data_IF_343523111738
#
_entry.id   IF_343523111738
#
_cell.length_a   1.000
_cell.length_b   1.000
_cell.length_c   1.000
_cell.angle_alpha   90.00
_cell.angle_beta   90.00
_cell.angle_gamma   90.00
#
_symmetry.space_group_name_H-M   'P 1'
#
loop_
_entity.id
_entity.type
_entity.pdbx_description
1 polymer ?
#
# COMPACT_ATOMS: atom_id res chain seq x y z
N UNK A 1 64.25 -8.67 39.29
CA UNK A 1 63.09 -8.85 39.75
C UNK A 1 61.99 -7.17 39.18
N UNK A 2 61.44 -7.45 37.74
CA UNK A 2 60.61 -6.35 36.46
C UNK A 2 59.40 -6.88 37.01
N UNK A 3 58.65 -5.71 36.94
CA UNK A 3 57.05 -6.00 36.77
C UNK A 3 56.55 -5.82 35.08
N UNK A 4 55.70 -6.76 35.03
CA UNK A 4 54.62 -6.59 33.81
C UNK A 4 53.04 -7.04 34.27
N UNK A 5 52.20 -5.93 34.70
CA UNK A 5 50.96 -5.81 34.76
C UNK A 5 50.47 -6.36 32.94
N UNK A 6 49.48 -7.79 33.28
CA UNK A 6 49.04 -8.21 32.06
C UNK A 6 47.59 -7.45 31.75
N UNK A 7 47.18 -6.10 31.03
CA UNK A 7 46.32 -5.58 30.97
C UNK A 7 45.79 -6.15 30.01
N UNK A 8 44.34 -6.97 30.16
CA UNK A 8 43.73 -7.97 29.20
C UNK A 8 42.33 -7.38 28.80
N UNK A 9 42.23 -6.98 27.77
CA UNK A 9 40.58 -6.95 26.70
C UNK A 9 39.51 -6.16 27.69
N UNK A 10 39.33 -4.75 27.10
CA UNK A 10 37.87 -4.49 26.67
C UNK A 10 37.50 -5.06 25.36
N UNK A 11 36.27 -5.62 25.51
CA UNK A 11 35.63 -6.34 24.49
C UNK A 11 34.67 -5.00 24.27
N UNK A 12 35.44 -4.25 23.09
CA UNK A 12 34.35 -3.06 22.49
C UNK A 12 33.32 -4.01 21.04
N UNK A 13 32.38 -4.32 21.95
CA UNK A 13 31.25 -4.99 20.81
C UNK A 13 29.91 -4.15 21.32
N UNK A 14 30.28 -2.75 20.34
CA UNK A 14 28.93 -2.09 20.46
C UNK A 14 28.98 -1.40 19.04
N UNK A 15 29.19 -2.11 17.96
CA UNK A 15 28.83 -1.58 16.56
C UNK A 15 27.77 -1.48 15.58
N UNK A 16 27.19 -3.16 15.81
CA UNK A 16 26.79 -3.41 14.95
C UNK A 16 25.19 -3.51 15.31
N UNK A 17 24.62 -2.84 16.33
CA UNK A 17 23.27 -2.53 16.56
C UNK A 17 22.60 -0.88 15.91
N UNK A 18 23.46 -0.19 15.46
CA UNK A 18 23.03 1.57 15.49
C UNK A 18 22.65 1.43 14.26
N UNK A 19 23.44 0.25 13.12
CA UNK A 19 22.65 0.42 11.87
C UNK A 19 21.90 -0.75 11.08
N UNK A 20 21.44 -1.59 12.14
CA UNK A 20 20.65 -2.10 11.65
C UNK A 20 18.94 -1.88 11.83
N UNK A 21 18.42 -1.09 12.70
CA UNK A 21 16.96 -0.68 12.99
C UNK A 21 16.47 0.30 11.39
N UNK A 22 16.99 0.97 10.47
CA UNK A 22 16.75 1.39 9.26
C UNK A 22 16.24 0.06 8.24
N UNK A 23 17.19 -0.47 8.71
CA UNK A 23 17.30 -2.17 7.90
C UNK A 23 16.39 -2.83 7.97
N UNK A 24 16.17 -3.34 9.29
CA UNK A 24 15.03 -4.28 9.27
C UNK A 24 13.80 -3.54 9.34
N UNK A 25 13.07 -2.34 9.46
CA UNK A 25 12.38 -1.57 9.99
C UNK A 25 12.06 -1.50 8.06
N UNK A 26 12.51 -1.28 6.66
CA UNK A 26 12.02 -0.95 5.46
C UNK A 26 11.51 -3.07 5.08
N UNK A 27 12.15 -3.58 5.44
CA UNK A 27 12.32 -5.33 5.30
C UNK A 27 10.50 -5.36 6.28
N UNK A 28 10.30 -5.58 7.18
CA UNK A 28 8.97 -5.59 7.88
C UNK A 28 7.51 -4.67 7.03
N UNK A 29 7.64 -3.67 6.87
CA UNK A 29 6.97 -2.56 5.84
C UNK A 29 7.16 -3.26 4.14
N UNK A 30 7.98 -3.67 4.11
CA UNK A 30 7.75 -3.89 2.48
C UNK A 30 6.84 -5.46 2.66
N UNK A 31 7.82 -6.15 3.62
CA UNK A 31 6.53 -7.70 3.72
C UNK A 31 5.47 -7.52 4.09
N UNK A 32 5.00 -6.40 4.68
CA UNK A 32 3.52 -6.42 5.37
C UNK A 32 2.91 -5.93 4.04
N UNK A 33 3.50 -4.76 2.95
CA UNK A 33 2.78 -4.59 2.02
C UNK A 33 3.17 -5.59 0.67
N UNK A 34 3.68 -6.18 0.85
CA UNK A 34 3.79 -7.64 0.13
C UNK A 34 2.63 -8.78 0.20
N UNK A 35 2.36 -8.76 1.20
CA UNK A 35 1.08 -9.74 2.31
C UNK A 35 0.12 -9.36 2.24
N UNK A 36 -0.07 -7.55 2.12
CA UNK A 36 -1.12 -7.18 1.20
C UNK A 36 -1.47 -7.06 0.46
N UNK A 37 -0.53 -6.53 -0.44
CA UNK A 37 -0.69 -6.92 -2.08
C UNK A 37 -1.70 -7.77 -2.70
N UNK A 38 -0.62 -9.20 -2.22
CA UNK A 38 -1.17 -10.58 -2.37
C UNK A 38 -2.75 -10.61 -2.07
N UNK A 39 -3.05 -10.72 -1.12
CA UNK A 39 -4.21 -11.09 -0.14
C UNK A 39 -5.36 -9.89 -1.52
N UNK A 40 -4.78 -8.76 -1.06
CA UNK A 40 -5.53 -7.51 -2.07
C UNK A 40 -5.77 -8.34 -3.63
N UNK A 41 -4.59 -8.74 -4.53
CA UNK A 41 -4.63 -9.75 -5.95
C UNK A 41 -5.52 -10.59 -5.38
N UNK A 42 -5.76 -11.71 -4.89
CA UNK A 42 -6.55 -12.29 -4.88
C UNK A 42 -7.39 -12.64 -4.82
N UNK A 43 -8.30 -11.10 -3.89
CA UNK A 43 -9.52 -10.91 -3.48
C UNK A 43 -9.95 -10.42 -5.22
N UNK A 44 -9.19 -9.89 -6.08
CA UNK A 44 -9.78 -9.27 -6.82
C UNK A 44 -9.59 -10.19 -8.27
N UNK A 45 -9.04 -11.49 -7.89
CA UNK A 45 -9.06 -12.38 -9.38
C UNK A 45 -10.27 -13.25 -8.59
N UNK A 46 -10.87 -13.43 -7.27
CA UNK A 46 -11.97 -13.89 -6.54
C UNK A 46 -13.26 -13.38 -7.51
N UNK A 47 -13.01 -12.00 -7.23
CA UNK A 47 -14.25 -11.33 -7.77
C UNK A 47 -14.37 -11.07 -9.41
N UNK A 48 -13.41 -11.32 -10.19
CA UNK A 48 -12.97 -11.28 -11.73
C UNK A 48 -13.91 -12.80 -11.89
N UNK A 49 -13.74 -14.00 -11.31
CA UNK A 49 -14.14 -15.39 -11.42
C UNK A 49 -15.66 -15.23 -10.94
N UNK A 50 -16.01 -14.12 -10.57
CA UNK A 50 -17.71 -14.18 -9.40
C UNK A 50 -18.20 -14.52 -8.57
N UNK A 51 -16.88 -14.20 -7.80
CA UNK A 51 -16.84 -14.64 -6.36
C UNK A 51 -17.90 -13.06 -5.96
N UNK A 52 -18.64 -13.00 -4.46
CA UNK A 52 -19.82 -11.88 -4.51
C UNK A 52 -19.02 -11.25 -3.15
N UNK A 53 -18.00 -12.12 -2.32
CA UNK A 53 -18.10 -11.98 -0.70
C UNK A 53 -17.66 -10.76 -0.86
N UNK A 54 -18.06 -10.13 0.12
CA UNK A 54 -17.26 -8.65 0.59
C UNK A 54 -17.55 -7.27 -0.42
N UNK A 55 -18.78 -7.79 -1.73
CA UNK A 55 -19.50 -6.86 -2.18
C UNK A 55 -20.56 -6.13 -1.87
N UNK A 56 -21.16 -6.75 -1.29
CA UNK A 56 -22.58 -6.53 -1.05
C UNK A 56 -23.56 -7.39 -1.88
N UNK A 57 -24.56 -7.44 -1.40
CA UNK A 57 -25.76 -7.79 -2.52
C UNK A 57 -26.76 -6.85 -3.44
N UNK A 58 -26.12 -5.78 -3.67
CA UNK A 58 -26.19 -5.18 -5.28
C UNK A 58 -26.29 -5.40 -6.39
N UNK A 59 -27.03 -4.97 -7.39
CA UNK A 59 -26.66 -5.90 -8.72
C UNK A 59 -25.81 -5.32 -9.48
N UNK A 60 -25.26 -4.48 -9.44
CA UNK A 60 -24.09 -3.85 -10.10
C UNK A 60 -22.77 -3.49 -9.46
N UNK A 61 -22.16 -4.31 -8.45
CA UNK A 61 -20.85 -4.04 -7.90
C UNK A 61 -19.82 -4.29 -9.02
N UNK A 62 -19.71 -5.16 -9.36
CA UNK A 62 -18.89 -5.42 -10.44
C UNK A 62 -18.79 -5.09 -11.79
N UNK A 63 -17.97 -3.99 -12.24
CA UNK A 63 -18.20 -3.42 -13.70
C UNK A 63 -17.65 -4.40 -14.90
N UNK A 64 -18.69 -4.81 -15.88
CA UNK A 64 -18.36 -5.55 -17.28
C UNK A 64 -17.45 -4.49 -17.66
N UNK A 65 -16.41 -5.40 -18.40
CA UNK A 65 -15.65 -4.86 -19.74
C UNK A 65 -16.66 -4.70 -20.53
N UNK A 66 -17.18 -4.08 -21.28
CA UNK A 66 -18.20 -4.00 -22.99
C UNK A 66 -16.89 -3.22 -23.70
N UNK A 67 -16.28 -2.33 -23.47
CA UNK A 67 -15.66 -1.51 -24.29
C UNK A 67 -14.49 -2.01 -24.47
N UNK A 68 -13.52 -1.41 -25.63
CA UNK A 68 -11.68 -1.68 -25.48
C UNK A 68 -11.62 -0.47 -24.61
N UNK A 69 -11.78 0.57 -23.87
CA UNK A 69 -11.12 1.35 -23.14
C UNK A 69 -11.22 0.37 -21.46
N UNK A 70 -12.76 0.01 -20.88
CA UNK A 70 -12.65 -1.28 -20.01
C UNK A 70 -11.52 -2.42 -20.67
N UNK A 71 -11.17 -2.90 -21.16
CA UNK A 71 -10.26 -3.94 -21.80
C UNK A 71 -8.61 -3.32 -21.15
N UNK A 72 -8.54 -2.03 -21.97
CA UNK A 72 -7.11 -1.24 -21.37
C UNK A 72 -7.17 -1.03 -20.21
N UNK A 73 -7.87 -0.76 -19.37
CA UNK A 73 -8.36 0.05 -18.45
C UNK A 73 -7.60 -1.29 -17.63
N UNK A 74 -8.49 -2.40 -17.48
CA UNK A 74 -7.92 -3.82 -16.44
C UNK A 74 -6.74 -4.27 -17.39
N UNK A 75 -5.74 -4.58 -18.25
CA UNK A 75 -4.76 -4.82 -18.46
C UNK A 75 -3.62 -3.37 -17.63
N UNK A 76 -3.98 -2.28 -17.58
CA UNK A 76 -3.13 -1.51 -16.72
C UNK A 76 -3.42 -1.75 -15.36
N UNK A 77 -4.82 -2.03 -14.55
CA UNK A 77 -4.67 -2.45 -13.50
C UNK A 77 -4.09 -3.70 -13.25
N UNK A 78 -3.66 -4.91 -14.49
CA UNK A 78 -3.54 -5.86 -14.19
C UNK A 78 -1.65 -5.61 -13.79
N UNK A 79 -1.26 -5.05 -14.65
CA UNK A 79 -0.03 -4.37 -14.66
C UNK A 79 0.32 -4.25 -13.22
N UNK A 80 -0.37 -2.77 -12.76
CA UNK A 80 -0.40 -2.18 -11.28
C UNK A 80 -0.63 -3.43 -10.62
N UNK A 81 -0.81 -4.53 -10.18
CA UNK A 81 -1.14 -5.42 -9.00
C UNK A 81 0.12 -6.18 -9.23
N UNK A 82 0.63 -6.57 -10.61
CA UNK A 82 2.28 -7.25 -10.76
C UNK A 82 3.01 -6.15 -9.83
N UNK A 83 2.96 -5.32 -10.81
CA UNK A 83 4.05 -4.14 -9.59
C UNK A 83 4.16 -4.31 -8.16
N UNK A 84 2.83 -4.10 -7.45
CA UNK A 84 2.68 -3.59 -6.50
C UNK A 84 2.52 -4.94 -5.55
N UNK A 85 3.08 -5.73 -6.08
CA UNK A 85 3.24 -7.27 -5.07
C UNK A 85 4.68 -7.39 -5.60
N UNK A 86 5.53 -7.03 -6.57
CA UNK A 86 6.95 -7.69 -7.36
C UNK A 86 7.65 -6.43 -6.49
N UNK A 87 7.40 -5.64 -6.04
CA UNK A 87 8.21 -4.29 -5.77
C UNK A 87 8.33 -4.52 -4.03
N UNK A 88 7.44 -4.20 -3.53
CA UNK A 88 7.73 -4.94 -2.02
C UNK A 88 8.50 -6.31 -1.94
N UNK A 89 8.26 -6.91 -2.57
CA UNK A 89 9.08 -8.65 -2.41
C UNK A 89 10.45 -8.66 -3.61
N UNK A 90 10.66 -7.34 -4.06
CA UNK A 90 11.99 -7.02 -4.90
C UNK A 90 12.88 -6.53 -3.29
N UNK A 91 12.20 -5.45 -2.79
CA UNK A 91 12.93 -5.09 -1.78
C UNK A 91 13.68 -5.87 -0.65
N UNK A 92 12.95 -7.32 -0.38
CA UNK A 92 13.13 -8.14 0.45
C UNK A 92 14.39 -9.06 0.12
N UNK A 93 14.85 -9.12 -1.26
CA UNK A 93 15.51 -10.03 -1.80
C UNK A 93 16.39 -9.57 -2.87
N UNK A 94 17.83 -10.48 -2.93
CA UNK A 94 19.30 -9.94 -3.24
C UNK A 94 18.99 -9.21 -4.73
N UNK A 95 17.79 -10.28 -5.58
CA UNK A 95 18.02 -9.51 -6.94
C UNK A 95 16.86 -8.02 -6.75
N UNK A 96 16.40 -7.75 -5.95
CA UNK A 96 16.01 -6.32 -5.83
C UNK A 96 17.07 -5.06 -5.43
N UNK A 97 17.94 -5.63 -5.72
CA UNK A 97 19.36 -4.61 -5.33
C UNK A 97 19.83 -3.83 -7.08
N UNK A 98 19.50 -4.48 -7.81
CA UNK A 98 19.08 -4.02 -9.36
C UNK A 98 18.00 -3.17 -9.55
N UNK A 99 16.93 -2.30 -8.70
CA UNK A 99 16.03 -1.79 -8.98
C UNK A 99 16.32 -0.44 -8.81
N UNK A 100 16.96 -0.16 -9.52
CA UNK A 100 17.43 2.12 -9.38
C UNK A 100 16.14 2.66 -8.21
N UNK A 101 17.25 2.78 -7.17
CA UNK A 101 16.51 3.46 -5.67
C UNK A 101 15.67 4.13 -6.03
N UNK A 102 15.48 5.47 -6.61
CA UNK A 102 14.26 6.66 -7.33
C UNK A 102 13.38 5.74 -8.00
N UNK A 103 13.51 4.85 -8.79
CA UNK A 103 12.39 4.19 -9.38
C UNK A 103 11.65 3.73 -8.59
N UNK A 104 11.90 2.70 -7.37
CA UNK A 104 11.43 2.02 -6.10
C UNK A 104 10.83 3.08 -5.39
N UNK A 105 11.32 4.18 -5.69
CA UNK A 105 10.91 5.31 -4.37
C UNK A 105 9.47 6.19 -4.96
N UNK A 106 9.48 6.20 -6.33
CA UNK A 106 8.82 6.98 -7.35
C UNK A 106 7.25 6.12 -7.48
N UNK A 107 7.25 4.34 -7.37
CA UNK A 107 6.35 3.51 -7.79
C UNK A 107 5.78 3.18 -6.55
N UNK A 108 6.46 3.32 -5.05
CA UNK A 108 5.72 3.23 -4.12
C UNK A 108 5.47 4.20 -3.49
N UNK A 109 5.48 5.67 -4.21
CA UNK A 109 5.03 6.69 -3.70
C UNK A 109 3.77 6.78 -4.66
N UNK A 110 4.27 6.15 -5.73
CA UNK A 110 2.47 6.24 -6.81
C UNK A 110 1.90 5.53 -6.40
N UNK A 111 1.99 4.07 -5.87
CA UNK A 111 1.25 3.24 -5.29
C UNK A 111 0.25 3.54 -4.14
N UNK A 112 1.29 4.11 -3.28
CA UNK A 112 0.65 5.18 -2.06
C UNK A 112 -0.77 5.87 -2.44
N UNK A 113 -0.42 6.31 -3.28
CA UNK A 113 -1.18 7.97 -3.54
C UNK A 113 -2.42 7.49 -4.53
N UNK A 114 -2.25 6.30 -5.09
CA UNK A 114 -3.56 5.80 -6.08
C UNK A 114 -4.74 4.98 -5.67
N UNK A 115 -3.78 4.60 -4.54
CA UNK A 115 -4.70 3.63 -3.42
C UNK A 115 -5.16 4.40 -2.02
N UNK A 116 -4.65 5.41 -1.62
CA UNK A 116 -5.01 6.51 -0.66
C UNK A 116 -5.84 7.14 -1.00
N UNK A 117 -5.76 8.10 -2.58
CA UNK A 117 -6.88 8.79 -2.91
C UNK A 117 -8.32 7.56 -3.31
N UNK A 118 -7.72 6.29 -3.94
CA UNK A 118 -9.22 5.81 -4.41
C UNK A 118 -9.94 5.30 -2.94
N UNK A 119 -9.38 4.73 -1.67
CA UNK A 119 -10.19 4.31 -0.96
C UNK A 119 -10.66 5.68 -0.49
N UNK A 120 -9.52 6.57 0.18
CA UNK A 120 -9.86 7.84 0.85
C UNK A 120 -11.22 8.28 0.31
N UNK A 121 -11.27 8.70 -1.24
CA UNK A 121 -12.48 9.36 -1.88
C UNK A 121 -14.06 8.23 -1.77
N UNK A 122 -13.08 7.33 -1.45
CA UNK A 122 -14.98 6.05 -0.97
C UNK A 122 -15.04 5.92 0.35
N UNK A 123 -14.09 6.56 1.01
CA UNK A 123 -14.89 6.70 2.70
C UNK A 123 -15.58 7.67 2.79
N UNK A 124 -14.82 9.34 2.03
CA UNK A 124 -15.28 10.82 2.07
C UNK A 124 -16.84 10.51 1.14
N UNK A 125 -16.61 10.01 0.64
CA UNK A 125 -18.49 9.37 -0.61
C UNK A 125 -19.03 9.15 0.72
N UNK A 126 -19.03 8.07 1.04
CA UNK A 126 -20.21 7.38 1.84
C UNK A 126 -20.50 8.17 3.15
N UNK A 127 -19.26 8.99 3.71
CA UNK A 127 -19.84 9.89 4.74
C UNK A 127 -20.71 11.21 4.42
N UNK A 128 -20.19 11.83 3.11
CA UNK A 128 -20.88 12.61 3.19
C UNK A 128 -22.29 12.32 2.78
N UNK A 129 -22.99 11.43 1.98
CA UNK A 129 -23.81 10.56 1.92
C UNK A 129 -24.63 10.64 3.16
N UNK A 130 -23.69 9.99 4.04
CA UNK A 130 -24.56 9.56 5.48
C UNK A 130 -24.63 10.66 5.93
N UNK A 131 -24.13 11.73 6.43
CA UNK A 131 -24.49 12.61 7.13
C UNK A 131 -25.40 13.67 6.29
N UNK A 132 -25.95 13.71 5.05
CA UNK A 132 -26.61 14.23 4.55
C UNK A 132 -26.23 15.40 3.78
N UNK A 133 -24.88 15.69 3.81
CA UNK A 133 -24.27 17.07 3.69
C UNK A 133 -23.58 16.79 1.81
N UNK A 134 -23.74 15.68 1.01
CA UNK A 134 -23.89 15.80 -0.19
C UNK A 134 -24.46 14.05 -0.28
N UNK A 135 -26.11 14.53 -0.67
CA UNK A 135 -26.84 13.23 -1.14
C UNK A 135 -26.07 12.28 -2.01
N UNK A 136 -25.82 13.15 -3.29
CA UNK A 136 -25.02 12.85 -4.23
C UNK A 136 -23.50 12.15 -4.33
N UNK A 137 -23.36 12.30 -3.26
CA UNK A 137 -21.62 12.46 -3.12
C UNK A 137 -20.67 13.17 -3.64
N UNK A 138 -19.27 12.67 -4.00
CA UNK A 138 -18.07 13.55 -4.47
C UNK A 138 -18.81 13.60 -6.13
N UNK A 139 -19.08 12.82 -6.61
CA UNK A 139 -19.30 12.62 -8.30
C UNK A 139 -20.45 12.53 -8.37
N UNK A 140 -21.62 13.67 -7.83
CA UNK A 140 -22.98 14.02 -8.30
C UNK A 140 -24.00 12.82 -8.32
N UNK A 141 -23.34 11.55 -8.30
CA UNK A 141 -24.01 10.43 -8.75
C UNK A 141 -24.93 9.50 -7.79
N UNK A 142 -26.19 8.91 -7.86
CA UNK A 142 -27.25 8.12 -6.78
C UNK A 142 -26.72 6.86 -6.64
N UNK A 143 -27.01 6.76 -5.59
CA UNK A 143 -26.92 5.00 -5.04
C UNK A 143 -27.12 4.13 -6.24
N UNK A 144 -28.52 4.50 -7.40
CA UNK A 144 -29.40 3.54 -8.56
C UNK A 144 -27.97 3.41 -9.34
N UNK A 145 -27.24 4.86 -9.46
CA UNK A 145 -26.51 4.48 -11.06
C UNK A 145 -24.97 4.25 -10.44
N UNK A 146 -24.67 3.96 -8.95
CA UNK A 146 -23.61 3.47 -8.47
C UNK A 146 -23.49 1.99 -8.81
N UNK A 147 -24.32 1.57 -7.82
CA UNK A 147 -24.88 -0.13 -7.11
C UNK A 147 -26.12 -0.59 -8.01
N UNK A 148 -27.06 0.16 -9.15
CA UNK A 148 -28.00 -0.58 -9.65
C UNK A 148 -28.79 -0.86 -8.32
N UNK A 149 -28.84 0.02 -7.38
CA UNK A 149 -29.94 0.01 -6.29
C UNK A 149 -30.32 1.72 -5.75
N UNK A 150 -31.58 1.97 -5.55
CA UNK A 150 -31.81 3.18 -4.99
C UNK A 150 -31.39 3.39 -3.51
N UNK A 151 -31.75 2.01 -2.86
CA UNK A 151 -31.88 1.60 -1.37
C UNK A 151 -30.35 0.62 -0.87
N UNK A 152 -29.70 1.10 -1.41
CA UNK A 152 -28.78 -0.36 -1.31
C UNK A 152 -28.84 -0.87 0.60
N UNK A 153 -28.72 -2.30 0.49
CA UNK A 153 -28.50 -2.88 1.76
C UNK A 153 -27.23 -2.37 2.96
N UNK A 154 -27.82 -2.31 3.71
CA UNK A 154 -26.84 -2.25 4.76
C UNK A 154 -25.05 -2.83 4.53
N UNK A 155 -25.33 -4.24 4.16
CA UNK A 155 -24.16 -5.30 3.95
C UNK A 155 -23.58 -4.57 3.14
N UNK A 156 -24.35 -4.05 2.20
CA UNK A 156 -23.78 -3.16 0.73
C UNK A 156 -22.65 -2.23 1.03
N UNK A 157 -23.57 -1.07 1.67
CA UNK A 157 -22.85 0.20 2.25
C UNK A 157 -21.49 -0.25 3.05
N UNK A 158 -21.94 -1.15 4.24
CA UNK A 158 -20.28 -1.72 4.66
C UNK A 158 -19.72 -2.33 3.85
N UNK A 159 -19.81 -3.22 3.10
CA UNK A 159 -18.76 -3.85 2.21
C UNK A 159 -18.19 -2.69 1.70
N UNK A 160 -18.44 -1.62 0.96
CA UNK A 160 -17.99 -0.94 0.53
C UNK A 160 -17.04 -0.12 1.01
N UNK A 161 -17.45 0.42 2.68
CA UNK A 161 -16.27 0.82 3.40
C UNK A 161 -15.53 -0.29 4.00
N UNK A 162 -15.53 -0.86 3.91
CA UNK A 162 -14.49 -2.48 4.39
C UNK A 162 -13.38 -1.89 3.16
N UNK A 163 -13.86 -2.19 1.82
CA UNK A 163 -12.94 -2.30 0.87
C UNK A 163 -12.49 -1.05 0.92
N UNK A 164 -12.86 0.12 1.02
CA UNK A 164 -12.49 1.00 1.05
C UNK A 164 -11.32 1.36 2.18
N UNK A 165 -11.30 0.89 3.13
CA UNK A 165 -10.85 1.24 4.16
C UNK A 165 -9.00 0.40 3.83
N UNK A 166 -9.82 -1.28 3.24
CA UNK A 166 -8.72 -1.98 3.04
C UNK A 166 -7.38 -1.11 2.08
N UNK A 167 -8.37 -0.40 0.97
CA UNK A 167 -7.56 0.27 -0.09
C UNK A 167 -6.13 1.11 0.77
N UNK A 168 -7.02 2.12 1.86
CA UNK A 168 -6.57 2.98 2.61
C UNK A 168 -5.10 2.26 3.41
N UNK A 169 -5.21 1.44 3.56
CA UNK A 169 -4.56 0.22 4.63
C UNK A 169 -3.08 0.30 3.62
N UNK A 170 -3.41 -0.55 2.28
CA UNK A 170 -2.38 -0.45 1.13
C UNK A 170 -1.64 0.83 1.18
N UNK A 171 -1.65 2.21 1.12
CA UNK A 171 -1.80 3.48 1.07
C UNK A 171 -0.70 3.65 1.82
N UNK A 172 -0.60 3.34 3.40
CA UNK A 172 -0.19 3.48 4.54
C UNK A 172 0.74 2.50 4.45
N UNK A 173 0.93 1.23 3.85
CA UNK A 173 1.82 0.32 3.69
C UNK A 173 2.66 0.54 2.60
N UNK A 174 2.36 1.08 1.55
CA UNK A 174 3.27 1.79 0.80
C UNK A 174 4.34 2.59 1.19
N UNK A 175 3.45 3.90 1.71
CA UNK A 175 3.96 4.98 2.46
C UNK A 175 5.33 4.49 3.17
N UNK A 176 4.84 4.07 4.41
CA UNK A 176 5.55 3.62 5.11
C UNK A 176 6.87 2.85 4.73
N UNK A 177 6.76 2.30 3.67
CA UNK A 177 7.98 1.26 2.67
C UNK A 177 8.29 2.43 2.38
N UNK A 178 8.06 3.57 2.11
CA UNK A 178 9.06 4.15 0.70
C UNK A 178 9.65 5.68 1.93
N UNK A 179 9.00 5.67 2.92
CA UNK A 179 9.34 6.58 3.90
C UNK A 179 10.96 5.94 4.94
N UNK A 180 10.70 4.83 5.31
CA UNK A 180 11.82 3.80 5.90
C UNK A 180 12.53 3.87 4.97
N UNK A 181 12.48 3.40 3.37
CA UNK A 181 13.42 3.11 2.01
C UNK A 181 14.17 4.34 1.92
N UNK A 182 13.20 5.52 2.41
CA UNK A 182 14.22 7.31 2.17
C UNK A 182 15.00 6.96 2.86
N UNK A 183 14.53 7.37 4.06
CA UNK A 183 15.56 7.42 5.35
C UNK A 183 16.51 6.64 4.93
N UNK A 184 17.42 5.53 4.83
CA UNK A 184 18.40 5.08 4.44
C UNK A 184 19.29 5.69 3.90
N UNK A 185 19.30 6.82 2.97
CA UNK A 185 20.01 7.69 2.53
C UNK A 185 20.66 9.12 2.27
N UNK A 186 20.50 8.94 4.14
CA UNK A 186 20.60 10.09 4.99
C UNK A 186 22.20 9.93 5.39
N UNK A 187 23.17 9.76 4.72
CA UNK A 187 24.74 10.01 4.76
C UNK A 187 24.42 11.91 5.83
N UNK A 188 24.94 11.66 7.11
CA UNK A 188 25.46 12.70 7.86
C UNK A 188 25.73 13.73 7.11
N UNK A 189 25.74 14.88 6.87
CA UNK A 189 26.67 16.17 6.38
C UNK A 189 27.42 16.78 7.24
N UNK A 190 28.78 16.28 6.49
CA UNK A 190 29.59 16.95 7.05
C UNK A 190 29.77 18.34 8.05
N UNK A 191 29.58 18.52 9.19
CA UNK A 191 29.77 19.56 9.98
C UNK A 191 31.27 19.89 9.39
N UNK A 192 31.02 21.13 8.41
CA UNK A 192 32.36 21.93 8.26
C UNK A 192 32.40 23.00 9.68
N UNK A 193 33.42 22.03 10.31
CA UNK A 193 34.15 23.42 11.31
C UNK A 193 34.25 24.48 10.29
N UNK A 194 34.53 25.39 10.49
CA UNK A 194 34.95 26.48 10.48
C UNK A 194 35.78 26.69 11.43
#
# INVERSE_FOLDING_TARGET
MRTAARSGRRVSGSGTAAGAGPARETRRAALAAFVWAVVFTAMHVYWFAGGRFGLGDAPEVVPRATSTSDRVQGAVITVMFAVGIVLPLALTRPWGRRIPRWAALFCLWTGCALVAVRGGAGLLDTALRGTGLAPHGLTGLTYEQITGDAHPSAYTIWSGVGVDAYFVLGGILYGLTALWLGRRARPGRPVTAE
#
